data_IF_942975846270
#
_entry.id   IF_942975846270
#
_cell.length_a   1.000
_cell.length_b   1.000
_cell.length_c   1.000
_cell.angle_alpha   90.00
_cell.angle_beta   90.00
_cell.angle_gamma   90.00
#
_symmetry.space_group_name_H-M   'P 1'
#
loop_
_entity.id
_entity.type
_entity.pdbx_description
1 polymer ?
#
# COMPACT_ATOMS: atom_id res chain seq x y z
N UNK A 1 -21.10 -17.00 21.08
CA UNK A 1 -21.48 -17.56 19.45
C UNK A 1 -21.94 -18.50 19.34
N UNK A 2 -22.76 -19.09 18.98
CA UNK A 2 -23.54 -20.02 18.33
C UNK A 2 -23.04 -20.62 17.54
N UNK A 3 -22.34 -21.99 17.49
CA UNK A 3 -21.95 -23.11 16.55
C UNK A 3 -22.76 -23.43 15.00
N UNK A 4 -22.42 -22.86 14.09
CA UNK A 4 -23.30 -23.15 12.80
C UNK A 4 -23.91 -24.52 12.91
N UNK A 5 -25.28 -24.39 12.62
CA UNK A 5 -26.05 -25.65 12.66
C UNK A 5 -25.39 -27.06 11.91
N UNK A 6 -24.70 -26.65 10.81
CA UNK A 6 -24.14 -27.62 10.01
C UNK A 6 -23.03 -28.39 10.92
N UNK A 7 -22.59 -27.42 11.52
CA UNK A 7 -21.17 -28.01 13.01
C UNK A 7 -22.00 -29.06 13.66
N UNK A 8 -22.90 -29.11 14.29
CA UNK A 8 -23.92 -29.99 14.82
C UNK A 8 -24.49 -31.10 14.56
N UNK A 9 -24.68 -30.94 12.59
CA UNK A 9 -25.19 -32.29 11.91
C UNK A 9 -24.01 -32.65 11.51
N UNK A 10 -22.76 -32.22 11.30
CA UNK A 10 -21.31 -32.97 11.37
C UNK A 10 -20.89 -33.75 12.41
N UNK A 11 -21.06 -33.16 13.96
CA UNK A 11 -20.92 -33.87 15.05
C UNK A 11 -21.48 -34.94 14.79
N UNK A 12 -22.59 -34.92 14.91
CA UNK A 12 -23.46 -35.97 15.00
C UNK A 12 -23.55 -36.85 14.03
N UNK A 13 -22.99 -36.81 12.73
CA UNK A 13 -22.62 -37.65 11.80
C UNK A 13 -21.11 -38.44 12.41
N UNK A 14 -20.36 -37.80 12.78
CA UNK A 14 -19.52 -38.76 13.40
C UNK A 14 -19.60 -39.08 14.21
N UNK A 15 -20.29 -38.74 15.78
CA UNK A 15 -20.93 -39.73 16.27
C UNK A 15 -21.89 -40.46 15.82
N UNK A 16 -22.57 -40.69 14.67
CA UNK A 16 -23.30 -41.87 14.06
C UNK A 16 -22.31 -42.46 13.42
N UNK A 17 -21.54 -42.31 12.95
CA UNK A 17 -20.24 -42.83 12.00
C UNK A 17 -19.74 -44.18 13.03
N UNK A 18 -19.28 -43.33 14.28
CA UNK A 18 -18.29 -44.28 15.50
C UNK A 18 -19.39 -45.52 16.26
N UNK A 19 -20.37 -44.63 16.15
CA UNK A 19 -21.65 -46.39 16.66
C UNK A 19 -21.80 -47.34 15.70
N UNK A 20 -22.05 -46.73 14.28
CA UNK A 20 -22.57 -47.72 13.35
C UNK A 20 -21.15 -48.92 13.13
N UNK A 21 -19.77 -47.92 13.26
CA UNK A 21 -18.73 -49.03 13.03
C UNK A 21 -18.53 -49.68 13.96
N UNK A 22 -18.96 -49.22 15.64
CA UNK A 22 -18.97 -50.27 16.48
C UNK A 22 -19.83 -51.10 16.66
N UNK A 23 -20.63 -51.06 16.05
CA UNK A 23 -22.05 -52.13 15.85
C UNK A 23 -21.99 -52.99 14.82
N UNK A 24 -20.47 -52.37 13.52
CA UNK A 24 -20.83 -53.75 12.34
C UNK A 24 -19.81 -54.48 12.69
N UNK A 25 -18.37 -53.84 13.50
CA UNK A 25 -17.62 -54.74 14.13
C UNK A 25 -18.24 -55.96 14.91
N UNK A 26 -18.99 -55.11 16.12
CA UNK A 26 -20.41 -56.22 16.88
C UNK A 26 -20.69 -57.56 16.40
N UNK A 27 -21.12 -56.92 14.90
CA UNK A 27 -22.29 -57.85 13.69
C UNK A 27 -21.29 -59.08 13.67
N UNK A 28 -20.50 -58.17 12.68
CA UNK A 28 -19.58 -58.98 11.65
C UNK A 28 -19.03 -60.04 12.82
N UNK A 29 -18.31 -59.72 13.85
CA UNK A 29 -17.48 -60.99 14.53
C UNK A 29 -18.65 -62.10 15.03
N UNK A 30 -20.28 -61.49 15.59
CA UNK A 30 -20.80 -62.21 15.46
C UNK A 30 -21.41 -63.93 14.67
N UNK A 31 -21.17 -62.78 13.39
CA UNK A 31 -21.75 -63.18 11.86
C UNK A 31 -20.91 -64.26 11.75
N UNK A 32 -19.03 -64.29 11.68
CA UNK A 32 -18.17 -64.76 10.87
C UNK A 32 -17.87 -65.96 11.85
N UNK A 33 -18.01 -65.48 13.32
CA UNK A 33 -17.88 -67.17 14.22
C UNK A 33 -19.34 -67.71 13.98
N UNK A 34 -20.59 -67.53 14.12
CA UNK A 34 -21.63 -68.33 14.19
C UNK A 34 -21.54 -69.03 12.50
N UNK A 35 -20.84 -68.67 11.53
CA UNK A 35 -20.87 -68.95 10.21
C UNK A 35 -19.22 -70.25 10.05
N UNK A 36 -18.92 -70.46 11.59
CA UNK A 36 -17.95 -71.22 11.50
C UNK A 36 -16.69 -70.91 10.67
N UNK A 37 -16.29 -69.55 10.27
CA UNK A 37 -14.79 -69.12 9.96
C UNK A 37 -13.89 -69.00 10.75
N UNK A 38 -13.81 -69.27 12.09
CA UNK A 38 -12.68 -69.66 13.12
C UNK A 38 -12.41 -70.90 12.39
N UNK A 39 -12.95 -72.19 12.58
CA UNK A 39 -13.06 -73.29 12.38
C UNK A 39 -12.11 -73.96 10.96
N UNK A 40 -12.71 -72.81 9.65
CA UNK A 40 -12.35 -72.96 8.53
C UNK A 40 -11.07 -72.59 8.22
N UNK A 41 -10.45 -71.39 8.68
CA UNK A 41 -9.56 -71.11 8.88
C UNK A 41 -8.03 -71.57 9.68
N UNK A 42 -8.43 -72.11 10.95
CA UNK A 42 -7.81 -72.51 11.56
C UNK A 42 -6.64 -73.68 10.38
N UNK A 43 -5.18 -73.11 11.12
CA UNK A 43 -4.27 -74.04 10.24
C UNK A 43 -3.43 -73.47 8.63
N UNK A 44 -4.15 -72.28 8.31
CA UNK A 44 -3.61 -71.42 7.71
C UNK A 44 -2.85 -70.69 7.37
N UNK A 45 -2.02 -70.12 6.53
CA UNK A 45 -0.61 -69.25 6.25
C UNK A 45 -0.95 -67.89 7.35
N UNK A 46 -2.58 -67.45 6.47
CA UNK A 46 -3.01 -66.32 7.19
C UNK A 46 -3.29 -65.91 8.52
N UNK A 47 -3.92 -67.17 9.06
CA UNK A 47 -4.37 -67.07 10.49
C UNK A 47 -2.97 -67.19 11.71
N UNK A 48 -1.82 -68.38 11.12
CA UNK A 48 -0.49 -67.95 12.01
C UNK A 48 0.08 -66.37 11.82
N UNK A 49 -0.01 -65.91 10.46
CA UNK A 49 0.39 -64.50 11.17
C UNK A 49 -0.72 -63.49 11.78
N UNK A 50 -1.78 -63.81 11.45
CA UNK A 50 -2.48 -62.77 11.97
C UNK A 50 -2.42 -62.94 13.75
N UNK A 51 -2.14 -64.39 13.93
CA UNK A 51 -1.63 -64.85 15.81
C UNK A 51 -0.43 -63.87 15.80
N UNK A 52 0.46 -64.36 15.26
CA UNK A 52 1.99 -63.63 15.67
C UNK A 52 1.71 -62.01 16.15
N UNK A 53 0.82 -61.26 15.34
CA UNK A 53 0.22 -59.97 15.74
C UNK A 53 -0.57 -59.83 17.03
N UNK A 54 -0.90 -61.14 17.53
CA UNK A 54 -1.74 -60.95 18.92
C UNK A 54 -2.84 -61.05 18.31
N UNK A 55 -3.86 -61.25 17.19
CA UNK A 55 -4.87 -61.41 17.04
C UNK A 55 -5.48 -62.75 15.81
N UNK A 56 -6.94 -62.13 15.49
CA UNK A 56 -7.39 -63.19 14.88
C UNK A 56 -7.83 -62.72 13.24
N UNK A 57 -7.88 -63.93 12.55
CA UNK A 57 -8.32 -63.65 10.87
C UNK A 57 -9.94 -63.06 11.28
N UNK A 58 -10.48 -63.14 12.10
CA UNK A 58 -12.20 -62.50 12.58
C UNK A 58 -11.72 -61.17 13.03
N UNK A 59 -11.17 -61.18 13.68
CA UNK A 59 -11.26 -59.80 14.87
C UNK A 59 -10.40 -58.92 13.52
N UNK A 60 -9.23 -59.25 12.83
CA UNK A 60 -9.07 -58.15 12.15
C UNK A 60 -9.97 -58.20 10.86
N UNK A 61 -11.03 -58.74 10.04
CA UNK A 61 -12.14 -58.77 9.29
C UNK A 61 -12.56 -58.07 10.19
N UNK A 62 -13.33 -57.93 11.17
CA UNK A 62 -14.32 -57.08 11.93
C UNK A 62 -13.51 -55.98 12.03
N UNK A 63 -12.72 -55.54 12.37
CA UNK A 63 -12.09 -53.87 12.57
C UNK A 63 -11.58 -53.48 11.78
N UNK A 64 -11.39 -53.89 10.70
CA UNK A 64 -11.25 -53.42 9.54
C UNK A 64 -12.73 -52.89 8.69
N UNK A 65 -13.79 -53.66 8.58
CA UNK A 65 -15.06 -53.22 8.39
C UNK A 65 -15.31 -52.19 8.98
N UNK A 66 -15.31 -52.20 10.83
CA UNK A 66 -15.47 -50.93 11.72
C UNK A 66 -14.95 -49.35 10.99
N UNK A 67 -13.53 -49.39 10.79
CA UNK A 67 -12.49 -48.60 10.57
C UNK A 67 -12.93 -48.00 9.19
N UNK A 68 -13.56 -49.16 8.42
CA UNK A 68 -13.84 -48.58 7.02
C UNK A 68 -15.18 -47.51 7.01
N UNK A 69 -15.84 -48.16 7.74
CA UNK A 69 -17.41 -47.65 8.10
C UNK A 69 -17.17 -45.95 8.72
N UNK A 70 -16.49 -45.57 9.95
CA UNK A 70 -16.04 -44.89 10.56
C UNK A 70 -15.32 -44.04 9.46
N UNK A 71 -14.10 -44.26 8.68
CA UNK A 71 -13.81 -43.59 7.74
C UNK A 71 -14.49 -42.62 6.30
N UNK A 72 -15.21 -43.56 6.20
CA UNK A 72 -16.46 -43.02 5.41
C UNK A 72 -17.06 -41.98 5.80
N UNK A 73 -17.82 -42.69 7.20
CA UNK A 73 -18.61 -41.49 8.08
C UNK A 73 -17.98 -40.03 8.77
N UNK A 74 -16.44 -40.45 8.50
CA UNK A 74 -15.82 -39.07 8.83
C UNK A 74 -15.78 -38.25 7.51
N UNK A 75 -15.69 -38.97 6.40
CA UNK A 75 -15.39 -37.84 4.73
C UNK A 75 -16.76 -37.35 4.82
N UNK A 76 -17.60 -37.78 4.91
CA UNK A 76 -19.51 -37.37 4.68
C UNK A 76 -19.49 -36.26 5.99
N UNK A 77 -19.08 -36.66 7.38
CA UNK A 77 -18.76 -35.45 7.81
C UNK A 77 -18.28 -34.07 7.43
N UNK A 78 -17.03 -34.71 7.02
CA UNK A 78 -16.28 -33.32 6.41
C UNK A 78 -17.17 -32.74 5.05
N UNK A 79 -17.60 -33.05 4.78
CA UNK A 79 -18.62 -33.04 3.58
C UNK A 79 -19.74 -32.11 3.66
N UNK A 80 -20.52 -32.42 4.58
CA UNK A 80 -21.49 -31.60 5.64
C UNK A 80 -21.35 -31.02 6.21
N UNK A 81 -20.10 -30.88 6.83
CA UNK A 81 -19.52 -29.42 7.62
C UNK A 81 -18.86 -28.55 6.25
N UNK A 82 -19.38 -28.78 5.12
CA UNK A 82 -18.92 -28.00 4.19
C UNK A 82 -17.25 -27.01 4.34
N UNK A 83 -16.48 -27.67 4.40
CA UNK A 83 -14.97 -27.49 4.42
C UNK A 83 -14.93 -26.10 3.01
N UNK A 84 -15.68 -25.44 2.87
CA UNK A 84 -15.67 -24.31 2.33
C UNK A 84 -14.85 -23.14 3.02
N UNK A 85 -14.38 -23.52 4.11
CA UNK A 85 -13.24 -22.53 4.45
C UNK A 85 -11.93 -22.75 4.08
N UNK A 86 -11.63 -24.04 3.72
CA UNK A 86 -9.92 -24.62 2.35
C UNK A 86 -10.87 -23.83 1.52
N UNK A 87 -11.84 -24.03 0.49
CA UNK A 87 -12.15 -23.18 -0.83
C UNK A 87 -11.54 -21.72 -0.70
N UNK A 88 -12.43 -21.05 0.34
CA UNK A 88 -12.27 -19.61 0.86
C UNK A 88 -10.71 -19.10 1.22
N UNK A 89 -10.05 -19.82 1.71
CA UNK A 89 -8.71 -19.65 2.52
C UNK A 89 -8.06 -20.28 0.80
N UNK A 90 -8.20 -20.22 0.04
CA UNK A 90 -7.65 -21.16 -0.68
C UNK A 90 -7.87 -19.95 -2.00
N UNK A 91 -9.25 -19.66 -2.19
CA UNK A 91 -9.43 -18.40 -3.02
C UNK A 91 -8.91 -16.81 -2.37
N UNK A 92 -8.54 -16.82 -1.49
CA UNK A 92 -8.05 -15.47 -0.52
C UNK A 92 -6.54 -15.59 -0.72
N UNK A 93 -5.76 -16.95 -0.51
CA UNK A 93 -4.67 -16.53 -0.73
C UNK A 93 -4.37 -17.03 -2.13
N UNK A 94 -4.36 -17.47 -2.93
CA UNK A 94 -4.13 -17.35 -4.46
C UNK A 94 -4.47 -15.82 -5.08
N UNK A 95 -5.82 -15.29 -4.76
CA UNK A 95 -5.95 -14.11 -5.03
C UNK A 95 -4.94 -13.21 -4.23
N UNK A 96 -4.41 -13.20 -3.38
CA UNK A 96 -3.69 -12.28 -2.50
C UNK A 96 -2.02 -12.42 -2.89
N UNK A 97 -1.26 -13.58 -3.53
CA UNK A 97 -0.22 -13.87 -4.02
C UNK A 97 0.07 -13.21 -5.21
N UNK A 98 -0.83 -12.74 -6.24
CA UNK A 98 -0.44 -12.03 -7.59
C UNK A 98 -0.58 -10.58 -7.37
N UNK A 99 -1.71 -10.13 -5.65
CA UNK A 99 -1.39 -8.92 -6.10
C UNK A 99 -0.12 -8.26 -4.95
N UNK A 100 0.26 -9.19 -4.13
CA UNK A 100 1.54 -9.24 -3.27
C UNK A 100 2.74 -8.92 -3.96
N UNK A 101 2.52 -9.90 -4.83
CA UNK A 101 3.81 -9.80 -6.41
C UNK A 101 3.60 -8.34 -6.93
N UNK A 102 2.68 -7.42 -7.01
CA UNK A 102 2.40 -6.72 -7.73
C UNK A 102 2.56 -5.45 -6.74
N UNK A 103 2.31 -5.40 -5.72
CA UNK A 103 3.01 -4.81 -4.82
C UNK A 103 4.33 -4.21 -4.73
N UNK A 104 4.71 -5.87 -4.25
CA UNK A 104 6.06 -5.49 -4.08
C UNK A 104 6.66 -5.13 -5.57
N UNK A 105 6.51 -5.37 -6.44
CA UNK A 105 6.80 -4.79 -7.87
C UNK A 105 6.29 -3.18 -8.04
N UNK A 106 5.91 -2.89 -7.89
CA UNK A 106 5.35 -1.22 -7.83
C UNK A 106 5.76 -0.25 -7.04
N UNK A 107 6.46 -1.14 -5.35
CA UNK A 107 7.25 -0.49 -4.84
C UNK A 107 8.91 -0.30 -5.02
N UNK A 108 9.48 -1.39 -5.90
CA UNK A 108 10.32 -1.54 -6.22
C UNK A 108 10.27 0.13 -7.47
N UNK A 109 9.51 -0.39 -8.01
CA UNK A 109 9.75 0.79 -9.21
C UNK A 109 9.91 2.35 -9.00
N UNK A 110 9.08 2.58 -7.43
CA UNK A 110 8.47 3.55 -6.95
C UNK A 110 9.78 4.16 -6.64
N UNK A 111 10.82 3.36 -5.36
CA UNK A 111 11.78 3.47 -5.34
C UNK A 111 12.76 3.97 -6.36
N UNK A 112 13.44 3.02 -6.99
CA UNK A 112 13.66 3.22 -8.59
C UNK A 112 13.66 4.58 -9.16
N UNK A 113 12.25 4.48 -9.28
CA UNK A 113 12.26 6.24 -10.10
C UNK A 113 11.93 7.23 -8.93
N UNK A 114 11.63 7.20 -7.67
CA UNK A 114 12.40 8.42 -6.93
C UNK A 114 13.65 8.80 -6.80
N UNK A 115 14.61 7.40 -7.14
CA UNK A 115 16.33 7.84 -6.84
C UNK A 115 16.75 8.38 -8.05
N UNK A 116 15.71 7.66 -9.60
CA UNK A 116 16.11 8.59 -10.40
C UNK A 116 15.59 10.44 -10.47
N UNK A 117 14.00 10.56 -9.96
CA UNK A 117 14.21 11.75 -9.75
C UNK A 117 15.05 12.72 -8.58
N UNK A 118 14.94 12.05 -7.86
CA UNK A 118 16.30 12.76 -6.94
C UNK A 118 17.70 12.85 -7.83
N UNK A 119 18.41 12.11 -8.35
CA UNK A 119 19.27 12.76 -8.91
C UNK A 119 19.16 13.73 -10.28
N UNK A 120 18.91 13.27 -10.64
CA UNK A 120 17.87 14.32 -12.11
C UNK A 120 17.47 15.29 -11.66
N UNK A 121 16.87 16.12 -10.48
CA UNK A 121 16.89 17.28 -9.73
C UNK A 121 18.32 17.70 -9.20
N UNK A 122 18.99 16.93 -8.70
CA UNK A 122 20.25 17.06 -7.92
C UNK A 122 20.83 17.88 -8.94
N UNK A 123 21.50 17.07 -10.05
CA UNK A 123 21.97 17.60 -11.06
C UNK A 123 21.87 18.61 -11.85
N UNK A 124 20.34 18.97 -12.04
CA UNK A 124 19.66 20.52 -12.56
C UNK A 124 20.26 21.52 -11.86
N UNK A 125 19.73 21.39 -10.18
CA UNK A 125 19.86 22.24 -9.27
C UNK A 125 22.00 22.50 -9.38
N UNK A 126 22.71 21.85 -9.33
CA UNK A 126 23.73 22.07 -9.23
C UNK A 126 24.48 22.59 -11.14
N UNK A 127 23.72 22.78 -11.76
CA UNK A 127 23.99 23.24 -12.78
C UNK A 127 23.21 24.78 -13.10
N UNK A 128 22.79 25.27 -11.98
CA UNK A 128 22.12 26.68 -11.79
C UNK A 128 22.99 27.02 -10.84
N UNK A 129 24.34 26.38 -10.11
CA UNK A 129 24.54 27.16 -9.12
C UNK A 129 23.38 27.28 -7.71
N UNK A 130 22.86 26.42 -7.90
CA UNK A 130 22.36 26.93 -6.36
C UNK A 130 21.99 25.39 -5.59
N UNK A 131 23.64 25.20 -5.45
CA UNK A 131 23.43 23.79 -4.17
C UNK A 131 22.88 24.22 -2.50
N UNK A 132 22.34 24.89 -2.45
CA UNK A 132 21.92 25.38 -0.90
C UNK A 132 20.20 24.78 -1.12
N UNK A 133 19.92 24.65 -2.03
CA UNK A 133 18.24 23.83 -2.65
C UNK A 133 18.28 22.53 -2.76
N UNK A 134 19.35 21.68 -0.94
CA UNK A 134 19.60 20.50 -1.02
C UNK A 134 18.02 19.67 -0.78
N UNK A 135 17.16 20.14 -0.11
CA UNK A 135 15.99 19.60 0.23
C UNK A 135 15.36 18.96 -1.30
N UNK A 136 15.35 19.75 -1.90
CA UNK A 136 14.47 20.25 -3.30
C UNK A 136 14.63 18.60 -3.29
N UNK A 137 15.63 17.98 -4.38
CA UNK A 137 15.51 16.51 -4.40
C UNK A 137 14.96 15.50 -4.08
N UNK A 138 15.21 15.42 -2.54
CA UNK A 138 15.16 14.59 -1.68
C UNK A 138 13.76 14.89 -1.38
N UNK A 139 12.60 15.63 -0.95
CA UNK A 139 11.61 16.07 -1.08
C UNK A 139 10.36 15.23 -2.23
N UNK A 140 11.10 15.44 -3.83
CA UNK A 140 10.60 15.26 -5.08
C UNK A 140 10.59 13.81 -4.92
N UNK A 141 11.51 12.89 -4.36
CA UNK A 141 11.67 11.76 -4.27
C UNK A 141 10.72 11.09 -3.52
N UNK A 142 11.04 11.83 -2.31
CA UNK A 142 10.21 10.88 -0.70
C UNK A 142 8.33 11.14 -1.52
N UNK A 143 8.26 11.96 -1.95
CA UNK A 143 6.89 12.13 -2.81
C UNK A 143 6.25 11.09 -4.02
N UNK A 144 7.40 10.43 -3.99
CA UNK A 144 7.28 9.50 -5.90
C UNK A 144 7.27 8.53 -4.85
N UNK A 145 7.74 7.81 -4.08
CA UNK A 145 7.76 6.71 -2.99
C UNK A 145 6.54 6.79 -2.60
N UNK A 146 6.24 7.78 -1.98
CA UNK A 146 4.42 8.15 -0.94
C UNK A 146 3.68 7.51 -2.14
N UNK A 147 3.46 7.99 -2.88
CA UNK A 147 2.28 7.22 -3.90
C UNK A 147 2.66 6.07 -4.44
N UNK A 148 3.85 5.47 -4.31
CA UNK A 148 4.34 4.12 -4.69
C UNK A 148 3.47 3.46 -3.82
N UNK A 149 3.97 3.58 -2.58
CA UNK A 149 3.15 3.19 -1.03
C UNK A 149 2.14 3.10 -1.27
N UNK A 150 1.08 4.19 -1.59
CA UNK A 150 -0.34 4.19 -1.56
C UNK A 150 -0.68 3.04 -2.47
N UNK A 151 -0.49 2.99 -4.11
CA UNK A 151 -0.72 2.28 -4.73
C UNK A 151 -0.53 0.60 -4.37
N UNK A 152 0.71 0.52 -3.72
CA UNK A 152 1.09 -0.79 -3.21
C UNK A 152 0.44 -1.33 -2.20
N UNK A 153 -0.14 -0.30 -1.39
CA UNK A 153 -1.42 -1.00 -0.38
C UNK A 153 -2.69 -0.58 -0.78
N UNK A 154 -2.73 -0.31 -1.79
CA UNK A 154 -4.33 -0.53 -2.70
C UNK A 154 -4.09 -1.78 -3.38
N UNK A 155 -2.92 -2.38 -3.89
CA UNK A 155 -3.17 -4.02 -4.72
C UNK A 155 -3.56 -5.15 -3.46
N UNK A 156 -2.95 -4.78 -2.24
CA UNK A 156 -3.27 -5.75 -1.41
C UNK A 156 -4.56 -5.32 -0.55
N UNK A 157 -5.29 -4.51 -0.66
CA UNK A 157 -6.64 -4.28 -0.50
C UNK A 157 -7.00 -3.70 1.18
N UNK A 158 -5.40 -2.76 1.28
CA UNK A 158 -5.58 -1.84 2.33
C UNK A 158 -6.47 -0.52 1.66
N UNK A 159 -7.80 -0.26 2.42
CA UNK A 159 -8.37 1.50 2.19
C UNK A 159 -7.39 2.08 2.69
N UNK A 160 -6.78 3.21 0.94
CA UNK A 160 -5.96 4.06 0.92
C UNK A 160 -6.73 5.53 1.27
N UNK A 161 -8.17 5.22 1.24
CA UNK A 161 -8.71 7.06 1.03
C UNK A 161 -8.15 7.49 2.54
N UNK A 162 -8.31 7.25 3.62
CA UNK A 162 -7.91 8.22 4.65
C UNK A 162 -6.40 8.58 4.63
N UNK A 163 -5.59 8.04 3.90
CA UNK A 163 -4.24 8.32 3.40
C UNK A 163 -4.36 9.16 2.32
N UNK A 164 -4.78 9.05 1.29
CA UNK A 164 -5.24 10.26 0.17
C UNK A 164 -5.47 11.29 0.64
N UNK A 165 -7.07 11.71 1.24
CA UNK A 165 -7.29 12.51 2.01
C UNK A 165 -6.23 13.29 2.54
N UNK A 166 -5.35 12.61 3.55
CA UNK A 166 -4.49 13.00 4.78
C UNK A 166 -3.16 13.88 3.80
N UNK A 167 -2.85 13.38 2.32
CA UNK A 167 -1.88 13.95 1.53
C UNK A 167 -2.62 15.20 1.24
N UNK A 168 -3.55 15.04 0.54
CA UNK A 168 -4.46 16.06 -0.26
C UNK A 168 -4.32 17.22 1.36
N UNK A 169 -4.98 16.96 2.12
CA UNK A 169 -5.21 18.46 2.96
C UNK A 169 -3.94 18.84 3.50
N UNK A 170 -2.38 18.02 3.71
CA UNK A 170 -0.87 18.39 3.98
C UNK A 170 -0.41 19.00 3.08
N UNK A 171 -0.68 18.69 1.32
CA UNK A 171 -0.45 18.97 0.80
C UNK A 171 -1.17 20.55 -0.25
N UNK A 172 -2.34 20.76 0.19
CA UNK A 172 -3.00 22.18 -0.11
C UNK A 172 -2.27 23.05 1.45
N UNK A 173 -2.39 22.47 2.42
CA UNK A 173 -1.75 23.35 3.37
C UNK A 173 0.03 23.93 2.83
N UNK A 174 0.46 23.08 2.72
CA UNK A 174 1.79 23.22 1.99
C UNK A 174 1.57 24.33 1.09
N UNK A 175 0.96 24.06 0.11
CA UNK A 175 0.77 25.31 -1.32
C UNK A 175 -0.06 25.76 -0.65
N UNK A 176 -1.13 26.61 -0.15
CA UNK A 176 -1.42 27.82 0.52
C UNK A 176 -0.12 28.36 1.47
N UNK A 177 0.40 27.67 2.20
CA UNK A 177 1.23 28.64 3.04
C UNK A 177 2.46 28.99 2.48
N UNK A 178 2.91 27.96 1.79
CA UNK A 178 4.11 28.50 1.04
C UNK A 178 3.75 29.85 -0.31
N UNK A 179 2.07 29.60 -0.38
CA UNK A 179 1.99 30.78 -1.26
C UNK A 179 1.86 32.07 -0.92
N UNK A 180 1.53 32.33 0.44
CA UNK A 180 1.65 33.23 1.61
C UNK A 180 2.82 33.71 2.40
N UNK A 181 3.95 33.09 2.39
CA UNK A 181 5.21 32.97 2.52
C UNK A 181 5.68 33.73 0.95
N UNK A 182 5.49 33.15 -0.29
CA UNK A 182 6.37 34.15 -1.33
C UNK A 182 5.62 34.90 -1.81
N UNK A 183 4.39 35.66 -1.55
CA UNK A 183 3.61 36.99 -1.53
C UNK A 183 4.14 37.99 -2.40
N UNK A 184 4.95 38.20 -1.84
CA UNK A 184 5.87 39.54 -1.52
C UNK A 184 7.00 39.61 -2.65
N UNK A 185 7.82 38.27 -2.96
CA UNK A 185 8.46 38.05 -3.75
C UNK A 185 7.83 37.51 -5.39
N UNK A 186 6.96 37.27 -5.08
CA UNK A 186 6.03 36.82 -6.35
C UNK A 186 5.14 38.28 -6.81
N UNK A 187 4.69 39.30 -5.61
CA UNK A 187 3.92 40.57 -6.28
C UNK A 187 5.47 41.55 -6.89
N UNK A 188 6.20 41.53 -6.10
CA UNK A 188 7.87 42.39 -6.89
C UNK A 188 7.76 41.30 -8.26
N UNK A 189 8.18 39.89 -8.51
CA UNK A 189 8.36 39.48 -9.51
C UNK A 189 7.64 40.24 -10.76
N UNK A 190 5.94 39.92 -10.50
CA UNK A 190 5.24 40.22 -11.40
C UNK A 190 5.13 41.62 -12.06
N UNK A 191 5.18 42.64 -10.70
CA UNK A 191 5.88 44.66 -11.40
C UNK A 191 7.04 44.41 -12.23
N UNK A 192 7.72 43.58 -11.29
CA UNK A 192 9.20 43.78 -12.02
C UNK A 192 9.15 43.05 -13.81
N UNK A 193 8.32 42.22 -14.22
CA UNK A 193 7.87 41.58 -15.34
C UNK A 193 7.11 42.74 -16.39
N UNK A 194 6.13 43.44 -15.66
CA UNK A 194 5.25 44.40 -16.12
C UNK A 194 6.18 45.66 -16.82
N UNK A 195 6.96 45.84 -15.51
CA UNK A 195 7.88 47.16 -15.75
C UNK A 195 8.84 47.36 -16.92
N UNK A 196 9.63 45.73 -17.02
CA UNK A 196 10.48 45.21 -17.90
C UNK A 196 9.74 45.64 -19.64
N UNK A 197 8.57 44.74 -19.40
CA UNK A 197 7.68 44.91 -21.00
C UNK A 197 7.50 46.66 -21.46
N UNK A 198 6.77 47.32 -20.29
CA UNK A 198 6.25 48.46 -20.65
C UNK A 198 7.03 49.60 -20.83
N UNK A 199 8.25 49.12 -20.11
CA UNK A 199 9.20 50.39 -19.95
C UNK A 199 8.80 51.70 -19.23
N UNK A 200 7.80 51.91 -18.41
CA UNK A 200 7.45 52.91 -17.64
C UNK A 200 8.33 53.82 -17.04
N UNK A 201 9.22 53.33 -17.24
CA UNK A 201 11.05 54.64 -17.26
C UNK A 201 11.69 53.36 -17.37
N UNK A 202 12.74 54.37 -17.48
CA UNK A 202 14.12 53.67 -18.12
C UNK A 202 15.43 54.74 -17.46
N UNK A 203 16.58 53.31 -17.61
CA UNK A 203 17.95 53.63 -17.32
C UNK A 203 18.41 54.95 -17.60
N UNK A 204 18.98 55.51 -16.87
CA UNK A 204 18.96 57.05 -16.54
C UNK A 204 17.94 58.20 -16.56
N UNK A 205 16.63 58.06 -16.36
CA UNK A 205 15.80 58.46 -15.88
C UNK A 205 15.62 59.28 -14.41
N UNK A 206 15.44 60.10 -14.18
CA UNK A 206 15.02 60.92 -12.60
C UNK A 206 13.85 60.45 -12.08
N UNK A 207 13.62 59.96 -11.11
CA UNK A 207 12.00 59.15 -10.71
C UNK A 207 11.93 59.34 -9.14
N UNK A 208 11.10 59.78 -8.65
CA UNK A 208 10.51 59.34 -7.55
C UNK A 208 9.23 58.29 -7.57
N UNK A 209 10.04 57.13 -6.41
CA UNK A 209 8.81 56.18 -5.88
C UNK A 209 8.93 56.21 -4.75
N UNK A 210 7.69 56.48 -4.46
CA UNK A 210 7.32 57.15 -2.64
C UNK A 210 8.34 58.12 -2.19
N UNK A 211 8.86 57.78 -1.05
CA UNK A 211 9.98 58.96 -0.49
C UNK A 211 11.20 58.65 -1.25
N UNK A 212 11.50 57.97 -2.42
CA UNK A 212 12.74 57.75 -2.71
C UNK A 212 12.63 58.40 -4.13
N UNK A 213 14.00 59.60 -3.99
CA UNK A 213 14.06 60.20 -5.23
C UNK A 213 15.43 60.13 -5.80
N UNK A 214 15.66 59.99 -6.99
CA UNK A 214 17.17 59.45 -7.54
C UNK A 214 16.92 59.11 -9.21
N UNK A 215 18.07 58.68 -9.86
CA UNK A 215 18.20 58.15 -10.51
C UNK A 215 18.66 56.84 -11.21
N UNK A 216 17.05 56.40 -12.44
CA UNK A 216 17.41 55.11 -12.12
C UNK A 216 18.74 54.37 -12.88
N UNK A 217 19.51 53.25 -12.09
CA UNK A 217 20.96 52.51 -12.65
C UNK A 217 20.33 51.10 -13.59
N UNK A 218 19.44 50.39 -12.27
CA UNK A 218 19.48 48.98 -12.90
C UNK A 218 17.65 48.96 -12.62
N UNK A 219 17.19 47.91 -13.36
CA UNK A 219 16.00 47.38 -13.54
C UNK A 219 15.69 46.03 -13.36
N UNK A 220 15.92 45.04 -12.30
CA UNK A 220 15.91 43.54 -12.39
C UNK A 220 14.56 43.39 -12.40
N UNK A 221 14.50 41.90 -12.24
CA UNK A 221 13.07 41.34 -11.98
C UNK A 221 12.33 41.48 -10.49
N UNK A 222 12.85 41.29 -9.62
CA UNK A 222 12.65 41.80 -8.16
C UNK A 222 12.97 43.20 -7.70
N UNK A 223 13.59 43.78 -8.26
CA UNK A 223 14.11 45.04 -7.76
C UNK A 223 14.51 46.28 -8.82
N UNK A 224 14.28 47.38 -8.12
CA UNK A 224 14.83 48.46 -8.89
C UNK A 224 15.92 49.07 -8.47
N UNK A 225 17.43 49.48 -8.88
CA UNK A 225 18.01 50.40 -8.15
C UNK A 225 18.66 51.57 -8.56
N UNK A 226 18.08 52.62 -7.63
CA UNK A 226 17.91 53.96 -7.75
C UNK A 226 19.10 54.62 -6.68
N UNK A 227 20.02 55.56 -7.50
CA UNK A 227 20.92 56.56 -7.07
C UNK A 227 20.76 57.68 -6.61
N UNK A 228 20.96 57.66 -5.44
CA UNK A 228 20.55 59.67 -5.25
C UNK A 228 21.85 59.72 -4.06
N UNK A 229 22.23 61.00 -4.00
CA UNK A 229 23.68 61.97 -3.38
C UNK A 229 24.12 60.74 -2.89
N UNK A 230 24.82 59.47 -4.15
CA UNK A 230 26.34 58.99 -3.62
C UNK A 230 25.41 57.26 -2.84
N UNK A 231 24.20 57.12 -2.77
CA UNK A 231 23.39 56.23 -1.97
C UNK A 231 22.72 55.00 -3.28
N UNK A 232 22.79 53.85 -3.10
CA UNK A 232 22.18 53.40 -3.78
C UNK A 232 20.76 52.77 -3.01
N UNK A 233 20.16 53.26 -3.55
CA UNK A 233 18.50 52.27 -2.98
C UNK A 233 17.83 50.98 -3.69
N UNK A 234 17.72 50.08 -3.02
CA UNK A 234 17.03 48.71 -3.91
C UNK A 234 15.92 48.89 -3.76
N UNK A 235 14.64 49.52 -4.38
CA UNK A 235 13.37 49.35 -4.25
C UNK A 235 12.83 48.16 -4.55
N UNK A 236 11.94 47.15 -3.91
CA UNK A 236 11.30 46.36 -4.57
C UNK A 236 10.21 46.82 -5.77
N UNK A 237 10.05 46.24 -6.27
CA UNK A 237 9.45 46.08 -7.82
C UNK A 237 7.86 46.57 -7.32
N UNK A 238 7.53 45.36 -6.51
CA UNK A 238 6.14 45.87 -5.83
C UNK A 238 5.67 47.07 -5.82
N UNK A 239 6.68 48.06 -4.64
CA UNK A 239 6.39 49.47 -4.07
C UNK A 239 6.18 50.15 -5.68
N UNK A 240 7.29 49.75 -6.51
CA UNK A 240 7.29 50.85 -7.58
C UNK A 240 5.86 51.07 -8.60
N UNK A 241 5.44 49.82 -8.43
CA UNK A 241 4.16 49.55 -9.30
C UNK A 241 3.00 49.64 -8.03
N UNK A 242 2.70 50.15 -6.66
CA UNK A 242 1.70 49.84 -6.19
C UNK A 242 1.66 51.44 -5.31
N UNK A 243 2.40 52.10 -5.35
CA UNK A 243 2.74 53.91 -4.96
C UNK A 243 3.07 54.48 -6.14
N UNK A 244 3.01 54.07 -7.35
CA UNK A 244 3.41 54.86 -8.49
C UNK A 244 4.46 55.44 -9.16
N UNK A 245 4.95 55.66 -10.06
CA UNK A 245 6.68 56.14 -10.13
C UNK A 245 6.26 57.50 -10.78
N UNK A 246 6.44 58.87 -10.40
CA UNK A 246 7.16 60.15 -11.06
C UNK A 246 8.08 60.33 -11.99
N UNK A 247 8.44 60.77 -13.05
CA UNK A 247 9.22 60.63 -13.66
C UNK A 247 9.76 62.80 -14.00
N UNK A 248 10.51 62.74 -13.41
CA UNK A 248 10.88 64.58 -13.22
C UNK A 248 11.69 64.59 -14.60
N UNK A 249 10.99 65.51 -15.14
CA UNK A 249 11.46 66.19 -16.56
C UNK A 249 12.26 67.66 -16.38
N UNK A 250 13.42 67.78 -16.69
CA UNK A 250 14.22 68.81 -16.58
C UNK A 250 14.03 69.50 -17.84
#
# INVERSE_FOLDING_TARGET
MSLPARLWLALGVVVLAALLGYLVVRVNRRILVGAGVPETIEGTAFERTAREFGTSTVSLVANLSGYFIFILGLIVALTIARVEYIAAFWNRTAGFLPSLFLAILVLIVGLVVGDKVELLINDRLRGIKLPQAGIVPSVAKWSVVFIAVLVALGQIGVDTAALVVLLATYGFALVLFGGLAFRDLLASGAAGFYLLLEQPYSIGDRVRIGDTDGVVQEVNVFVTHVESDGAEYVVPNRHAFTEGVVRIRE
#
